data_IF_263388062359
#
_entry.id   IF_263388062359
#
_cell.length_a   1.000
_cell.length_b   1.000
_cell.length_c   1.000
_cell.angle_alpha   90.00
_cell.angle_beta   90.00
_cell.angle_gamma   90.00
#
_symmetry.space_group_name_H-M   'P 1'
#
loop_
_entity.id
_entity.type
_entity.pdbx_description
1 polymer ?
#
# COMPACT_ATOMS: atom_id res chain seq x y z
N UNK A 1 -3.79 -14.51 -65.09
CA UNK A 1 -4.62 -13.41 -63.99
C UNK A 1 -3.34 -13.51 -62.80
N UNK A 2 -2.78 -12.03 -62.66
CA UNK A 2 -1.91 -11.93 -61.89
C UNK A 2 -2.96 -11.78 -60.28
N UNK A 3 -3.18 -12.81 -59.66
CA UNK A 3 -3.65 -12.07 -58.11
C UNK A 3 -2.43 -11.70 -56.97
N UNK A 4 -2.93 -10.18 -57.23
CA UNK A 4 -1.88 -9.58 -56.57
C UNK A 4 -1.55 -9.68 -55.07
N UNK A 5 -0.44 -9.86 -54.34
CA UNK A 5 -0.23 -10.37 -53.52
C UNK A 5 0.37 -9.26 -52.40
N UNK A 6 -0.65 -8.33 -52.54
CA UNK A 6 -1.24 -7.15 -51.60
C UNK A 6 -1.96 -7.40 -49.92
N UNK A 7 -2.76 -8.25 -50.09
CA UNK A 7 -3.60 -8.99 -49.15
C UNK A 7 -3.00 -9.66 -47.99
N UNK A 8 -1.71 -10.38 -48.02
CA UNK A 8 -1.41 -11.64 -47.23
C UNK A 8 -0.77 -10.94 -45.64
N UNK A 9 -0.52 -9.42 -46.05
CA UNK A 9 0.54 -9.07 -45.29
C UNK A 9 -0.15 -7.82 -43.86
N UNK A 10 -1.39 -7.51 -44.33
CA UNK A 10 -2.28 -7.01 -43.35
C UNK A 10 -2.76 -8.42 -42.70
N UNK A 11 -2.93 -9.36 -42.81
CA UNK A 11 -3.75 -10.21 -41.72
C UNK A 11 -2.83 -11.21 -40.54
N UNK A 12 -1.28 -10.41 -41.08
CA UNK A 12 -0.28 -11.00 -40.08
C UNK A 12 -0.06 -9.78 -38.94
N UNK A 13 -0.06 -8.61 -39.89
CA UNK A 13 -0.31 -7.28 -38.45
C UNK A 13 -0.98 -7.41 -37.57
N UNK A 14 -2.18 -7.66 -37.77
CA UNK A 14 -3.47 -7.55 -36.69
C UNK A 14 -3.54 -8.38 -36.11
N UNK A 15 -2.49 -9.83 -35.83
CA UNK A 15 -1.82 -11.01 -34.82
C UNK A 15 -1.43 -10.61 -33.50
N UNK A 16 -0.65 -9.37 -33.83
CA UNK A 16 0.36 -8.54 -33.26
C UNK A 16 0.12 -7.63 -32.83
N UNK A 17 -1.09 -6.96 -32.85
CA UNK A 17 -1.59 -6.11 -32.04
C UNK A 17 -2.81 -6.23 -31.12
N UNK A 18 -3.18 -7.75 -30.92
CA UNK A 18 -3.52 -7.83 -29.50
C UNK A 18 -2.93 -7.56 -28.39
N UNK A 19 -3.33 -6.77 -27.09
CA UNK A 19 -2.64 -6.52 -26.11
C UNK A 19 -2.34 -8.20 -25.57
N UNK A 20 -1.39 -8.56 -24.90
CA UNK A 20 -1.72 -9.86 -24.04
C UNK A 20 -2.55 -9.43 -23.09
N UNK A 21 -4.10 -9.59 -23.19
CA UNK A 21 -5.21 -10.36 -22.29
C UNK A 21 -4.47 -10.63 -20.99
N UNK A 22 -3.69 -9.82 -20.08
CA UNK A 22 -3.68 -10.01 -18.51
C UNK A 22 -4.89 -10.29 -18.48
N UNK A 23 -5.35 -11.23 -17.91
CA UNK A 23 -6.23 -12.00 -17.21
C UNK A 23 -5.60 -11.91 -15.76
N UNK A 24 -5.94 -10.62 -15.64
CA UNK A 24 -5.48 -10.65 -14.26
C UNK A 24 -7.33 -10.69 -13.36
N UNK A 25 -7.43 -11.77 -13.28
CA UNK A 25 -8.38 -12.64 -12.13
C UNK A 25 -8.09 -11.89 -10.72
N UNK A 26 -8.77 -10.87 -10.46
CA UNK A 26 -8.43 -9.95 -8.87
C UNK A 26 -10.04 -11.60 -7.76
N UNK A 27 -9.07 -11.63 -7.07
CA UNK A 27 -9.31 -12.60 -6.37
C UNK A 27 -9.91 -12.38 -4.54
N UNK A 28 -10.51 -12.46 -3.61
CA UNK A 28 -10.73 -12.22 -2.97
C UNK A 28 -10.61 -13.59 -1.96
N UNK A 29 -9.65 -13.40 -0.91
CA UNK A 29 -9.48 -14.58 -0.18
C UNK A 29 -9.94 -14.59 0.71
N UNK A 30 -10.02 -15.79 1.75
CA UNK A 30 -10.77 -16.10 3.10
C UNK A 30 -9.98 -15.51 3.81
N UNK A 31 -10.58 -14.63 5.21
CA UNK A 31 -9.86 -14.37 6.13
C UNK A 31 -8.63 -15.49 6.67
N UNK A 32 -7.73 -15.53 6.33
CA UNK A 32 -6.84 -16.32 7.11
C UNK A 32 -6.52 -16.16 8.62
N UNK A 33 -6.61 -16.79 9.23
CA UNK A 33 -5.66 -16.35 10.77
C UNK A 33 -3.98 -15.83 10.56
N UNK A 34 -3.35 -15.94 9.41
CA UNK A 34 -2.10 -16.16 9.22
C UNK A 34 -2.04 -14.18 9.37
N UNK A 35 -2.78 -13.87 10.52
CA UNK A 35 -2.45 -12.45 11.27
C UNK A 35 -0.90 -12.28 12.34
N UNK A 36 0.58 -12.33 11.31
CA UNK A 36 1.25 -12.23 12.23
C UNK A 36 0.96 -11.01 12.46
N UNK A 37 1.45 -10.50 14.41
CA UNK A 37 0.79 -9.70 15.07
C UNK A 37 1.92 -8.17 14.78
N UNK A 38 2.28 -8.11 13.88
CA UNK A 38 3.22 -7.30 13.12
C UNK A 38 2.90 -6.44 11.59
N UNK A 39 2.42 -7.96 11.07
CA UNK A 39 2.15 -7.57 9.78
C UNK A 39 3.14 -7.67 8.27
N UNK A 40 2.92 -7.65 7.35
CA UNK A 40 3.85 -7.45 6.50
C UNK A 40 4.30 -6.09 6.05
N UNK A 41 3.15 -5.38 6.33
CA UNK A 41 3.89 -3.71 6.26
C UNK A 41 4.70 -3.03 7.49
N UNK A 42 4.92 -4.08 8.39
CA UNK A 42 5.58 -3.52 9.90
C UNK A 42 4.76 -2.30 10.52
N UNK A 43 3.54 -2.47 10.56
CA UNK A 43 2.37 -1.27 10.81
C UNK A 43 2.13 -1.52 12.39
N UNK A 44 2.39 -2.59 12.88
CA UNK A 44 2.22 -3.28 14.47
C UNK A 44 0.74 -2.87 14.15
N UNK A 45 -0.13 -2.89 15.90
CA UNK A 45 -1.26 -2.66 15.73
C UNK A 45 -2.20 -1.27 14.98
N UNK A 46 -1.36 -0.41 14.69
CA UNK A 46 -1.79 0.81 13.51
C UNK A 46 -2.07 0.15 12.49
N UNK A 47 -1.43 -1.36 11.73
CA UNK A 47 -2.12 -1.52 10.92
C UNK A 47 -3.80 -2.15 11.02
N UNK A 48 -4.35 -2.40 12.08
CA UNK A 48 -5.16 -3.07 12.65
C UNK A 48 -6.44 -1.95 12.86
N UNK A 49 -5.90 -0.72 12.78
CA UNK A 49 -7.32 0.32 13.21
C UNK A 49 -7.06 1.69 12.50
N UNK A 50 -5.73 1.57 11.33
CA UNK A 50 -5.75 2.41 10.13
C UNK A 50 -6.98 2.44 9.68
N UNK A 51 -7.81 3.38 9.20
CA UNK A 51 -8.85 3.67 8.33
C UNK A 51 -10.40 3.02 9.21
N UNK A 52 -10.07 3.20 10.15
CA UNK A 52 -10.98 2.38 10.99
C UNK A 52 -11.23 0.97 11.14
N UNK A 53 -10.15 0.25 11.26
CA UNK A 53 -10.11 -1.21 10.43
C UNK A 53 -10.84 -1.47 9.11
N UNK A 54 -10.94 -0.61 8.12
CA UNK A 54 -11.23 -1.09 7.01
C UNK A 54 -9.99 -1.27 6.35
N UNK A 55 -9.41 -2.23 6.15
CA UNK A 55 -8.10 -2.36 5.84
C UNK A 55 -7.66 -3.96 4.30
N UNK A 56 -6.92 -3.96 3.91
CA UNK A 56 -6.73 -5.23 3.16
C UNK A 56 -5.62 -5.48 3.33
N UNK A 57 -5.20 -6.83 2.89
CA UNK A 57 -3.70 -7.77 2.74
C UNK A 57 -3.93 -7.97 1.55
N UNK A 58 -2.91 -8.07 0.79
CA UNK A 58 -2.79 -7.71 -0.88
C UNK A 58 -1.65 -8.86 -1.16
N UNK A 59 -1.99 -9.57 -2.52
CA UNK A 59 -1.07 -10.01 -2.82
C UNK A 59 0.21 -9.71 -3.65
N UNK A 60 1.43 -9.97 -4.44
CA UNK A 60 2.59 -9.83 -4.71
C UNK A 60 2.55 -8.84 -5.45
N UNK A 61 1.85 -8.63 -6.82
CA UNK A 61 1.82 -7.84 -7.71
C UNK A 61 1.39 -6.46 -7.05
N UNK A 62 0.54 -6.92 -6.16
CA UNK A 62 0.31 -5.48 -5.08
C UNK A 62 0.82 -4.54 -4.04
N UNK A 63 1.54 -5.66 -3.56
CA UNK A 63 2.52 -5.36 -1.85
C UNK A 63 3.60 -4.86 -2.55
N UNK A 64 4.30 -5.62 -3.28
CA UNK A 64 5.41 -4.95 -4.53
C UNK A 64 6.76 -4.65 -3.56
N UNK A 65 6.90 -5.67 -2.50
CA UNK A 65 7.95 -6.23 -1.71
C UNK A 65 7.83 -4.61 -0.39
N UNK A 66 6.52 -4.51 -0.06
CA UNK A 66 6.13 -3.26 0.90
C UNK A 66 6.26 -2.22 0.02
N UNK A 67 6.57 -1.58 -0.98
CA UNK A 67 6.74 -0.04 -1.75
C UNK A 67 4.72 -0.26 -1.56
N UNK A 68 3.88 -0.97 -1.98
CA UNK A 68 2.65 -1.40 -1.83
C UNK A 68 1.71 -0.60 -0.61
N UNK A 69 2.89 -0.90 0.37
CA UNK A 69 1.88 -0.66 1.85
C UNK A 69 1.67 0.66 2.35
N UNK A 70 0.36 1.03 2.74
CA UNK A 70 -0.08 2.10 2.95
C UNK A 70 -0.54 2.91 1.82
N UNK A 71 -0.57 2.23 0.82
CA UNK A 71 -1.81 2.31 -0.92
C UNK A 71 -3.06 1.85 -0.26
N UNK A 72 -3.98 2.81 -1.24
CA UNK A 72 -5.40 2.85 -0.94
C UNK A 72 -6.09 2.40 -2.01
N UNK A 73 -7.25 1.51 -2.46
CA UNK A 73 -7.92 0.90 -3.25
C UNK A 73 -9.38 1.43 -2.60
N UNK A 74 -10.42 1.11 -4.05
CA UNK A 74 -11.15 0.97 -4.16
C UNK A 74 -11.56 -0.07 -4.78
N UNK A 75 -12.20 -0.73 -4.02
CA UNK A 75 -12.91 -2.31 -4.41
C UNK A 75 -14.30 -2.62 -4.27
N UNK A 76 -14.97 -2.79 -5.57
CA UNK A 76 -15.65 -2.75 -5.97
C UNK A 76 -16.41 -4.04 -6.39
N UNK A 77 -17.92 -4.62 -6.12
CA UNK A 77 -18.27 -5.71 -6.99
C UNK A 77 -19.41 -5.87 -7.97
N UNK A 78 -20.14 -6.55 -8.40
CA UNK A 78 -20.68 -6.45 -9.93
C UNK A 78 -21.84 -7.29 -9.45
N UNK A 79 -21.87 -8.19 -8.03
CA UNK A 79 -22.88 -9.21 -7.81
C UNK A 79 -24.25 -8.08 -7.06
N UNK A 80 -25.34 -8.76 -7.63
CA UNK A 80 -26.58 -8.11 -6.51
C UNK A 80 -26.51 -7.20 -5.08
N UNK A 81 -25.43 -8.76 -4.38
CA UNK A 81 -25.14 -8.06 -3.26
C UNK A 81 -24.59 -7.07 -2.88
N UNK A 82 -23.39 -6.43 -3.93
CA UNK A 82 -22.79 -6.03 -3.39
C UNK A 82 -23.32 -4.18 -3.52
N UNK A 83 -22.81 -3.30 -2.68
CA UNK A 83 -22.44 -1.79 -3.09
C UNK A 83 -21.91 -1.34 -3.93
N UNK A 84 -22.82 -0.59 -4.82
CA UNK A 84 -22.01 0.28 -6.01
C UNK A 84 -20.70 1.06 -5.96
N UNK A 85 -20.96 1.57 -4.90
CA UNK A 85 -20.30 2.64 -4.60
C UNK A 85 -18.55 1.66 -3.66
N UNK A 86 -18.96 0.50 -3.81
CA UNK A 86 -17.87 -0.31 -2.81
C UNK A 86 -16.80 -0.08 -1.43
N UNK A 87 -16.08 -0.46 -1.17
CA UNK A 87 -15.39 -0.41 -0.36
C UNK A 87 -14.01 0.30 -0.34
N UNK A 88 -13.30 1.75 0.45
CA UNK A 88 -12.14 2.05 0.44
C UNK A 88 -11.09 1.29 1.25
N UNK A 89 -10.29 0.47 0.96
CA UNK A 89 -9.44 0.29 1.90
C UNK A 89 -8.09 0.52 1.93
N UNK A 90 -7.45 0.53 2.90
CA UNK A 90 -5.80 0.84 3.12
C UNK A 90 -5.20 -0.77 3.12
N UNK A 91 -3.73 -0.85 2.56
CA UNK A 91 -3.11 -1.44 2.44
C UNK A 91 -2.47 -2.20 3.62
N UNK A 92 -2.68 -2.81 4.59
CA UNK A 92 -2.08 -2.93 5.76
C UNK A 92 -1.27 -4.67 5.93
N UNK A 93 -1.44 -5.59 4.86
CA UNK A 93 -0.42 -6.63 5.25
C UNK A 93 -0.23 -7.20 3.68
N UNK A 94 0.19 -7.98 3.23
CA UNK A 94 0.30 -9.12 2.38
C UNK A 94 -0.24 -10.80 2.57
N UNK A 95 -0.47 -11.18 1.44
CA UNK A 95 -1.11 -12.94 0.98
C UNK A 95 -0.34 -13.50 0.09
N UNK A 96 -0.21 -14.58 0.04
CA UNK A 96 1.03 -15.15 -0.44
C UNK A 96 0.50 -15.31 -2.02
N UNK A 97 -0.41 -15.24 -2.83
CA UNK A 97 -0.88 -14.96 -4.13
C UNK A 97 0.52 -14.00 -4.97
N UNK A 98 0.71 -14.94 -5.83
CA UNK A 98 2.23 -14.28 -6.42
C UNK A 98 1.81 -14.16 -8.31
N UNK A 99 0.69 -14.15 -8.44
CA UNK A 99 0.28 -14.75 -9.79
C UNK A 99 -0.74 -13.48 -10.19
N UNK A 100 -1.53 -13.39 -9.24
CA UNK A 100 -2.72 -12.28 -9.39
C UNK A 100 -3.16 -10.97 -8.70
N UNK A 101 -3.67 -9.95 -9.45
CA UNK A 101 -3.54 -9.09 -8.71
C UNK A 101 -5.29 -9.33 -7.81
N UNK A 102 -4.75 -9.68 -6.50
CA UNK A 102 -5.93 -10.29 -5.42
C UNK A 102 -6.27 -9.37 -4.16
N UNK A 103 -6.59 -9.65 -3.09
CA UNK A 103 -6.77 -8.70 -1.98
C UNK A 103 -7.62 -9.89 -0.96
N UNK A 104 -7.19 -9.36 0.50
CA UNK A 104 -8.26 -9.89 1.77
C UNK A 104 -8.83 -9.14 2.51
N UNK A 105 -9.94 -8.72 2.37
CA UNK A 105 -10.29 -7.90 3.06
C UNK A 105 -10.84 -8.04 4.57
N UNK A 106 -10.48 -7.25 5.50
CA UNK A 106 -11.02 -6.82 6.68
C UNK A 106 -12.49 -7.35 6.91
N UNK A 107 -12.69 -7.98 8.19
CA UNK A 107 -14.29 -7.96 8.32
C UNK A 107 -14.83 -6.95 7.94
N UNK A 108 -15.07 -5.76 8.80
CA UNK A 108 -15.41 -4.61 8.79
C UNK A 108 -15.73 -3.77 6.80
N UNK A 109 -14.31 -4.30 6.16
CA UNK A 109 -14.45 -3.68 5.14
C UNK A 109 -15.44 -4.70 3.72
N UNK A 110 -15.14 -5.87 4.18
CA UNK A 110 -16.34 -7.06 3.55
C UNK A 110 -18.02 -6.73 3.98
N UNK A 111 -18.40 -6.24 5.13
CA UNK A 111 -19.88 -5.79 5.78
C UNK A 111 -19.92 -4.44 4.92
N UNK A 112 -19.11 -3.49 4.74
CA UNK A 112 -19.46 -2.37 3.93
C UNK A 112 -19.55 -2.66 2.58
N UNK A 113 -18.67 -3.87 1.93
CA UNK A 113 -18.67 -3.86 0.44
C UNK A 113 -19.79 -4.89 -0.04
N UNK A 114 -20.84 -5.57 1.30
CA UNK A 114 -21.69 -6.30 0.84
C UNK A 114 -23.21 -5.12 1.31
N UNK A 115 -22.58 -4.28 1.81
CA UNK A 115 -23.73 -3.76 2.30
C UNK A 115 -24.43 -4.01 3.12
N UNK A 116 -23.89 -4.93 4.60
CA UNK A 116 -24.50 -5.42 5.62
C UNK A 116 -25.56 -6.57 5.06
N UNK A 117 -25.77 -7.00 3.82
CA UNK A 117 -26.78 -7.84 3.61
C UNK A 117 -26.37 -9.40 4.12
N UNK A 118 -26.77 -9.92 4.72
CA UNK A 118 -27.33 -11.03 5.52
C UNK A 118 -26.83 -12.33 4.23
N UNK A 119 -25.97 -13.24 3.96
CA UNK A 119 -25.52 -14.21 3.71
C UNK A 119 -24.99 -13.77 2.14
N UNK A 120 -24.82 -12.68 2.05
CA UNK A 120 -23.85 -12.20 0.76
C UNK A 120 -22.36 -12.26 0.66
N UNK A 121 -22.20 -12.17 1.86
CA UNK A 121 -20.47 -12.41 2.40
C UNK A 121 -20.07 -13.69 2.36
N UNK A 122 -20.49 -14.64 1.91
CA UNK A 122 -20.55 -16.24 1.45
C UNK A 122 -20.46 -16.29 -0.58
N UNK A 123 -21.74 -15.37 -0.63
CA UNK A 123 -21.91 -15.40 -2.25
C UNK A 123 -20.17 -14.39 -2.51
N UNK A 124 -19.42 -13.87 -2.74
CA UNK A 124 -18.45 -13.14 -3.12
C UNK A 124 -17.30 -14.22 -2.99
N UNK A 125 -17.21 -15.24 -2.01
CA UNK A 125 -16.44 -15.90 -1.78
C UNK A 125 -16.20 -16.96 -2.87
N UNK A 126 -17.21 -17.50 -3.61
CA UNK A 126 -17.16 -18.49 -5.01
C UNK A 126 -17.36 -17.98 -6.06
N UNK A 127 -18.25 -16.73 -6.43
CA UNK A 127 -18.07 -15.88 -7.55
C UNK A 127 -16.52 -14.90 -8.11
N UNK A 128 -15.67 -15.41 -8.33
CA UNK A 128 -14.25 -15.07 -8.51
C UNK A 128 -13.72 -13.83 -10.21
N UNK A 129 -15.49 -13.93 -10.57
CA UNK A 129 -15.14 -13.09 -11.56
C UNK A 129 -15.80 -11.34 -11.50
N UNK A 130 -16.04 -11.33 -10.43
CA UNK A 130 -16.83 -9.66 -10.74
C UNK A 130 -16.23 -8.57 -9.36
N UNK A 131 -15.29 -9.18 -9.16
CA UNK A 131 -14.46 -7.66 -8.30
C UNK A 131 -13.50 -7.08 -9.10
N UNK A 132 -13.30 -5.71 -8.60
CA UNK A 132 -12.70 -4.31 -9.24
C UNK A 132 -11.89 -4.03 -7.93
N UNK A 133 -10.87 -4.02 -8.46
CA UNK A 133 -9.79 -3.69 -7.21
C UNK A 133 -9.16 -2.26 -8.94
N UNK A 134 -9.54 -0.96 -8.28
CA UNK A 134 -8.51 0.60 -8.03
C UNK A 134 -8.42 0.99 -7.76
N UNK A 135 -7.24 1.50 -7.53
CA UNK A 135 -5.70 2.06 -7.06
C UNK A 135 -6.45 4.05 -7.21
N UNK A 136 -6.19 4.29 -5.86
CA UNK A 136 -7.34 5.59 -5.04
C UNK A 136 -6.28 6.36 -4.50
N UNK A 137 -6.39 7.73 -4.87
CA UNK A 137 -5.65 8.39 -3.59
C UNK A 137 -5.68 8.14 -2.03
N UNK A 138 -5.35 8.14 -1.55
CA UNK A 138 -5.28 8.22 0.21
C UNK A 138 -6.00 9.15 0.64
N UNK A 139 -6.95 9.04 1.93
CA UNK A 139 -6.83 10.82 2.85
C UNK A 139 -7.21 10.68 4.05
N UNK A 140 -6.27 10.91 4.90
CA UNK A 140 -5.88 10.65 6.46
C UNK A 140 -6.30 12.22 6.58
N UNK A 141 -7.21 12.24 8.15
CA UNK A 141 -6.83 13.42 9.05
C UNK A 141 -6.23 13.60 9.50
N UNK A 142 -5.44 14.87 8.97
CA UNK A 142 -4.34 15.25 9.97
C UNK A 142 -3.07 15.08 9.41
N UNK A 143 -1.73 15.06 9.75
CA UNK A 143 -0.91 14.99 9.43
C UNK A 143 0.09 13.93 9.29
N UNK A 144 1.15 13.81 8.43
CA UNK A 144 2.17 12.40 8.33
C UNK A 144 2.33 12.23 9.25
N UNK A 145 2.96 10.94 9.57
CA UNK A 145 3.22 10.23 10.91
C UNK A 145 4.30 9.53 10.77
N UNK A 146 5.74 9.32 11.69
CA UNK A 146 6.46 8.52 12.22
C UNK A 146 6.60 8.20 13.20
N UNK A 147 6.41 6.65 12.62
CA UNK A 147 5.97 5.32 13.95
C UNK A 147 7.86 4.52 13.87
N UNK A 148 8.49 4.97 15.14
CA UNK A 148 9.86 4.22 15.29
C UNK A 148 9.36 2.97 15.45
N UNK A 149 10.02 1.83 15.11
CA UNK A 149 9.86 0.62 15.62
C UNK A 149 10.01 0.15 17.02
N UNK A 150 9.48 -0.79 17.74
CA UNK A 150 9.51 -1.50 18.71
C UNK A 150 11.73 -2.17 18.77
N UNK A 151 12.03 -2.46 17.50
CA UNK A 151 13.39 -3.00 17.52
C UNK A 151 14.02 -1.62 17.83
N UNK A 152 13.97 -0.60 18.02
CA UNK A 152 15.09 0.32 17.43
C UNK A 152 15.80 0.59 18.76
N UNK A 153 17.21 1.60 19.30
CA UNK A 153 17.73 1.45 20.20
C UNK A 153 18.55 2.91 20.15
N UNK A 154 17.89 4.07 21.15
CA UNK A 154 18.66 5.57 21.28
C UNK A 154 20.06 5.54 22.21
N UNK A 155 20.84 5.76 20.92
CA UNK A 155 21.29 5.35 19.94
C UNK A 155 22.04 4.18 20.00
N UNK A 156 22.09 3.87 17.92
CA UNK A 156 22.46 2.45 17.94
C UNK A 156 22.10 1.95 16.60
N UNK A 157 20.41 1.81 17.01
CA UNK A 157 19.55 1.02 15.82
C UNK A 157 18.30 2.07 15.47
N UNK A 158 18.41 2.49 14.14
CA UNK A 158 16.94 3.22 14.05
C UNK A 158 16.32 2.53 13.04
N UNK A 159 14.75 2.21 12.95
CA UNK A 159 13.58 2.27 12.29
C UNK A 159 12.30 2.32 12.39
N UNK A 160 12.01 2.96 11.29
CA UNK A 160 11.19 3.79 11.23
C UNK A 160 9.93 3.30 9.76
N UNK A 161 8.24 4.12 10.29
CA UNK A 161 7.68 3.83 9.01
C UNK A 161 6.82 5.04 9.24
N UNK A 162 6.80 5.51 7.99
CA UNK A 162 5.79 6.95 7.69
C UNK A 162 4.05 6.32 7.23
N UNK A 163 3.69 6.96 8.32
CA UNK A 163 2.17 6.96 7.94
C UNK A 163 1.38 7.96 7.86
N UNK A 164 0.21 7.81 7.33
CA UNK A 164 -1.17 8.80 7.42
C UNK A 164 -0.61 9.51 5.85
N UNK A 165 0.01 8.88 4.80
CA UNK A 165 0.60 9.42 3.67
C UNK A 165 -0.59 9.81 2.85
N UNK A 166 -1.25 11.41 2.33
CA UNK A 166 -1.78 11.13 1.56
C UNK A 166 -1.37 11.73 -0.05
N UNK A 167 -2.67 10.74 -0.77
CA UNK A 167 -2.55 10.89 -1.85
C UNK A 167 -2.15 9.26 -2.82
N UNK A 168 -2.09 9.57 -4.04
CA UNK A 168 -1.43 8.21 -4.83
C UNK A 168 -0.17 7.48 -4.67
N UNK A 169 0.77 8.41 -4.31
CA UNK A 169 2.08 7.93 -4.61
C UNK A 169 2.78 7.04 -3.61
N UNK A 170 3.13 6.52 -4.21
CA UNK A 170 4.13 5.17 -3.36
C UNK A 170 5.36 5.84 -2.39
N UNK A 171 6.04 6.17 -1.43
CA UNK A 171 7.26 6.52 -1.05
C UNK A 171 8.14 5.56 -1.07
N UNK A 172 9.23 5.91 -1.88
CA UNK A 172 10.05 5.20 -2.81
C UNK A 172 11.71 5.77 -2.42
N UNK A 173 11.43 6.59 -1.37
CA UNK A 173 12.89 6.79 -0.70
C UNK A 173 12.85 7.73 0.62
N UNK A 174 13.82 7.20 1.70
CA UNK A 174 13.53 7.80 2.78
C UNK A 174 15.10 7.96 2.63
N UNK A 175 15.89 9.26 4.02
CA UNK A 175 17.28 9.63 3.90
C UNK A 175 17.28 10.24 5.28
N UNK A 176 18.41 10.35 6.03
CA UNK A 176 18.91 10.74 6.91
C UNK A 176 19.86 12.08 7.20
N UNK A 177 19.67 13.19 7.31
CA UNK A 177 20.78 14.07 7.27
C UNK A 177 22.00 13.66 8.37
N UNK A 178 23.43 13.46 8.10
CA UNK A 178 24.69 12.84 8.79
C UNK A 178 25.06 14.57 8.62
N UNK A 179 24.67 15.22 10.11
CA UNK A 179 25.34 16.33 9.89
C UNK A 179 27.27 16.66 9.73
N UNK A 180 27.55 15.79 10.54
CA UNK A 180 29.14 15.71 9.99
C UNK A 180 29.61 15.61 8.89
N UNK A 181 28.71 14.82 7.84
CA UNK A 181 29.16 14.66 6.58
C UNK A 181 28.32 15.57 6.15
N UNK A 182 27.60 16.64 6.31
CA UNK A 182 27.27 17.26 5.40
C UNK A 182 26.29 16.38 4.26
N UNK A 183 25.77 15.75 4.40
CA UNK A 183 25.26 14.86 2.88
C UNK A 183 23.84 13.96 3.78
N UNK A 184 22.53 13.79 2.65
CA UNK A 184 21.20 12.92 3.08
C UNK A 184 22.10 11.27 2.67
N UNK A 185 21.84 10.70 3.83
CA UNK A 185 22.24 9.40 3.50
C UNK A 185 20.81 8.43 3.32
N UNK A 186 20.80 7.37 2.28
CA UNK A 186 19.46 6.58 2.40
C UNK A 186 19.43 5.74 3.22
N UNK A 187 18.21 5.67 3.94
CA UNK A 187 17.70 4.25 5.12
C UNK A 187 17.81 3.33 4.16
N UNK A 188 17.52 2.16 3.97
CA UNK A 188 17.25 0.45 3.33
C UNK A 188 15.86 0.33 4.20
N UNK A 189 15.10 0.08 3.03
CA UNK A 189 13.77 -0.82 3.37
C UNK A 189 14.27 -2.13 3.47
N UNK A 190 14.11 -2.33 5.04
CA UNK A 190 14.31 -3.18 5.56
C UNK A 190 12.96 -4.57 5.13
N UNK A 191 12.23 -4.72 5.07
CA UNK A 191 10.90 -5.52 4.83
C UNK A 191 9.61 -3.80 4.85
N UNK A 192 8.73 -4.12 4.22
CA UNK A 192 7.26 -3.86 4.47
C UNK A 192 7.17 -2.46 4.23
N UNK A 193 6.61 -1.80 4.62
CA UNK A 193 6.82 -0.28 5.00
C UNK A 193 8.31 -0.05 5.74
N UNK A 194 9.44 -0.65 5.84
CA UNK A 194 10.05 -0.10 7.05
C UNK A 194 11.10 -0.17 6.77
N UNK A 195 11.95 1.19 7.01
CA UNK A 195 12.96 1.81 6.30
C UNK A 195 14.31 1.62 7.82
N UNK A 196 15.39 1.25 7.81
CA UNK A 196 15.94 1.28 8.94
C UNK A 196 17.23 2.05 8.61
N UNK A 197 18.24 2.41 9.67
CA UNK A 197 19.68 2.96 9.84
C UNK A 197 20.30 2.40 10.70
N UNK A 198 21.67 1.91 10.61
CA UNK A 198 22.19 1.53 11.46
C UNK A 198 23.20 2.55 12.26
N UNK A 199 23.58 2.55 13.60
CA UNK A 199 24.36 3.70 14.09
C UNK A 199 23.94 5.04 14.05
N UNK A 200 22.89 5.76 14.21
CA UNK A 200 21.98 7.10 13.48
C UNK A 200 23.02 7.81 14.33
N UNK A 201 23.12 9.53 13.75
CA UNK A 201 23.65 10.44 14.75
C UNK A 201 22.72 10.44 16.25
N UNK A 202 23.84 10.53 17.17
CA UNK A 202 23.33 11.42 18.35
C UNK A 202 22.65 12.51 18.39
N UNK A 203 21.45 12.52 19.11
CA UNK A 203 20.22 13.72 19.08
C UNK A 203 18.88 13.61 17.97
N UNK A 204 18.73 14.95 17.76
CA UNK A 204 17.65 14.96 16.61
C UNK A 204 17.63 14.54 15.51
N UNK A 205 16.95 13.86 14.84
CA UNK A 205 16.97 13.03 13.39
C UNK A 205 15.88 14.09 12.87
N UNK A 206 16.77 14.72 11.58
CA UNK A 206 16.32 15.37 10.27
C UNK A 206 16.06 14.03 9.11
N UNK A 207 15.01 13.33 9.00
CA UNK A 207 14.48 13.04 7.82
C UNK A 207 14.19 13.57 7.01
N UNK A 208 14.20 12.94 5.31
CA UNK A 208 13.55 13.47 4.12
C UNK A 208 12.60 11.64 3.63
N UNK A 209 11.75 12.30 2.95
CA UNK A 209 11.23 11.13 2.46
C UNK A 209 10.61 11.78 0.99
N UNK A 210 10.53 10.72 -0.41
CA UNK A 210 10.24 10.65 -1.47
C UNK A 210 8.74 10.02 -1.87
N UNK A 211 7.45 11.35 -1.63
CA UNK A 211 6.25 10.58 -2.21
C UNK A 211 5.78 11.59 -3.12
N UNK A 212 6.41 11.33 -4.56
CA UNK A 212 6.45 12.30 -5.17
C UNK A 212 7.36 12.98 -5.49
N UNK A 213 7.02 14.10 -4.58
CA UNK A 213 8.13 14.81 -3.93
C UNK A 213 8.81 14.78 -3.03
N UNK A 214 10.14 14.90 -2.42
CA UNK A 214 10.70 15.05 -1.17
C UNK A 214 9.86 16.20 0.05
N UNK A 215 9.95 15.80 0.85
CA UNK A 215 9.55 16.44 2.58
C UNK A 215 10.16 15.69 3.45
N UNK A 216 10.38 17.02 4.19
CA UNK A 216 11.41 16.81 6.08
C UNK A 216 10.37 16.83 6.73
N UNK A 217 10.38 15.77 7.79
CA UNK A 217 10.50 15.85 9.06
C UNK A 217 11.34 15.70 9.87
N UNK A 218 11.35 16.04 11.08
CA UNK A 218 12.23 15.69 12.40
C UNK A 218 11.50 15.15 13.43
N UNK A 219 12.67 14.27 14.35
CA UNK A 219 12.28 13.64 15.15
C UNK A 219 13.27 13.89 16.79
N UNK A 220 12.40 14.28 17.49
CA UNK A 220 13.54 14.93 18.72
C UNK A 220 14.72 13.89 19.26
N UNK A 221 15.51 14.26 20.35
CA UNK A 221 16.25 13.89 20.75
C UNK A 221 16.70 12.62 20.95
N UNK A 222 15.73 12.53 22.26
CA UNK A 222 14.68 11.55 23.17
C UNK A 222 13.69 10.66 22.35
N UNK A 223 13.67 10.57 21.19
CA UNK A 223 13.31 9.86 20.81
C UNK A 223 13.16 8.24 21.17
N UNK A 224 11.82 6.91 21.32
CA UNK A 224 11.84 5.97 21.92
C UNK A 224 11.08 4.97 20.83
N UNK A 225 11.61 3.73 20.98
CA UNK A 225 11.25 2.56 20.11
C UNK A 225 9.71 2.67 20.84
N UNK A 226 8.85 2.38 19.50
CA UNK A 226 7.23 2.34 19.85
C UNK A 226 6.99 3.81 19.40
N UNK A 227 7.46 4.82 19.26
CA UNK A 227 6.53 6.14 19.95
C UNK A 227 6.27 6.71 18.45
N UNK A 228 5.49 7.16 18.12
CA UNK A 228 4.60 8.05 16.76
C UNK A 228 4.79 9.35 17.31
N UNK A 229 5.54 10.52 15.83
CA UNK A 229 5.68 11.65 16.07
C UNK A 229 5.24 12.10 15.08
N UNK A 230 4.02 13.09 15.25
CA UNK A 230 3.10 14.28 14.12
C UNK A 230 4.39 14.59 13.45
N UNK A 231 4.49 14.86 11.99
CA UNK A 231 5.38 15.48 11.44
C UNK A 231 5.27 17.31 11.11
N UNK A 232 3.65 17.65 11.44
CA UNK A 232 3.41 19.10 10.97
C UNK A 232 3.44 19.14 9.50
N UNK A 233 3.69 17.92 8.86
CA UNK A 233 3.92 18.01 7.59
C UNK A 233 2.31 17.24 6.79
N UNK A 234 2.15 17.88 5.73
CA UNK A 234 0.55 17.07 4.75
C UNK A 234 1.08 17.36 3.45
N UNK A 235 1.09 16.08 3.00
CA UNK A 235 0.98 16.06 0.99
C UNK A 235 -0.73 16.66 0.80
N UNK A 236 -1.08 17.71 0.17
CA UNK A 236 -2.53 18.18 -0.19
C UNK A 236 -2.51 17.17 -1.01
N UNK A 237 -4.05 16.51 -0.20
CA UNK A 237 -4.87 15.75 -1.46
C UNK A 237 -5.86 16.21 -2.52
N UNK A 238 -4.84 16.02 -3.97
CA UNK A 238 -5.94 15.94 -5.06
C UNK A 238 -7.10 15.70 -5.11
N UNK A 239 -7.86 17.20 -4.52
CA UNK A 239 -9.19 16.75 -4.48
C UNK A 239 -10.24 16.66 -6.31
N UNK A 240 -9.76 15.29 -6.54
CA UNK A 240 -10.59 15.46 -7.81
C UNK A 240 -12.06 15.04 -7.62
N UNK A 241 -12.79 16.16 -7.75
CA UNK A 241 -14.10 16.30 -7.44
C UNK A 241 -14.94 15.61 -8.29
#
# INVERSE_FOLDING_TARGET
MELSFKHQLGLVCVILFFPALCNCQEYIGPVDDYWNPIGACGFGEYGKTVNNGIVAAVSEPLWRDGAGCGTCYQVCCKLQCCDEKGVYVVVSDAQGDRRNSSLTLSPGALSILVHNKPGCANRIKHDMGDIVIKRVPCRYPGNIKLRVQESSKNPGYFAVVILDVNGIRDITAVEMWLKSQQRWEPLRRSYGAVFDFANPPSGEILLRFKAGFWKQAKIPANWKPGATYDTKVQIPGTYYK
#
